data_IF_779067858949
#
_entry.id   IF_779067858949
#
_cell.length_a   1.000
_cell.length_b   1.000
_cell.length_c   1.000
_cell.angle_alpha   90.00
_cell.angle_beta   90.00
_cell.angle_gamma   90.00
#
_symmetry.space_group_name_H-M   'P 1'
#
loop_
_entity.id
_entity.type
_entity.pdbx_description
1 polymer ?
#
# COMPACT_ATOMS: atom_id res chain seq x y z
N UNK A 1 2.71 35.53 26.60
CA UNK A 1 2.05 34.21 26.65
C UNK A 1 1.22 34.69 28.07
N UNK A 2 -0.25 34.20 27.63
CA UNK A 2 -1.00 34.15 28.94
C UNK A 2 -1.91 33.20 28.81
N UNK A 3 -1.08 31.79 29.31
CA UNK A 3 -1.90 30.37 29.06
C UNK A 3 -1.26 29.94 30.27
N UNK A 4 -2.12 30.25 31.41
CA UNK A 4 -2.22 29.09 32.60
C UNK A 4 -3.14 29.43 33.79
N UNK A 5 -3.85 30.23 33.77
CA UNK A 5 -4.67 30.49 34.72
C UNK A 5 -6.34 29.55 34.91
N UNK A 6 -6.11 29.07 33.66
CA UNK A 6 -7.39 28.07 33.69
C UNK A 6 -7.68 27.04 35.05
N UNK A 7 -6.76 26.63 35.10
CA UNK A 7 -6.03 25.81 36.15
C UNK A 7 -6.44 26.07 37.86
N UNK A 8 -6.49 26.83 37.91
CA UNK A 8 -6.56 27.47 39.35
C UNK A 8 -7.82 27.80 39.42
N UNK A 9 -8.78 28.12 38.98
CA UNK A 9 -10.44 28.40 39.11
C UNK A 9 -11.21 27.09 39.12
N UNK A 10 -10.43 25.72 38.83
CA UNK A 10 -11.15 24.41 38.83
C UNK A 10 -11.17 23.91 40.50
N UNK A 11 -12.30 23.98 40.74
CA UNK A 11 -12.07 22.05 41.80
C UNK A 11 -11.66 21.10 41.44
N UNK A 12 -11.06 20.60 42.33
CA UNK A 12 -10.71 19.05 42.01
C UNK A 12 -11.31 18.00 41.08
N UNK A 13 -12.26 18.29 40.96
CA UNK A 13 -13.38 17.42 40.17
C UNK A 13 -13.51 17.69 38.62
N UNK A 14 -13.07 19.16 38.51
CA UNK A 14 -12.99 19.49 36.77
C UNK A 14 -11.54 19.38 36.52
N UNK A 15 -10.60 18.99 37.71
CA UNK A 15 -9.41 18.86 37.18
C UNK A 15 -8.93 17.32 36.72
N UNK A 16 -9.70 16.52 37.53
CA UNK A 16 -10.01 15.22 37.18
C UNK A 16 -10.94 14.62 36.07
N UNK A 17 -12.10 15.59 35.71
CA UNK A 17 -12.67 15.24 34.60
C UNK A 17 -11.89 15.74 33.25
N UNK A 18 -10.92 16.29 33.41
CA UNK A 18 -10.21 16.81 32.14
C UNK A 18 -8.78 16.25 32.10
N UNK A 19 -8.30 15.48 32.92
CA UNK A 19 -7.42 14.50 32.90
C UNK A 19 -7.97 13.55 32.43
N UNK A 20 -9.24 12.67 33.02
CA UNK A 20 -10.06 11.72 32.02
C UNK A 20 -10.43 11.74 30.67
N UNK A 21 -10.72 13.27 30.30
CA UNK A 21 -11.07 14.05 29.26
C UNK A 21 -10.05 13.85 28.19
N UNK A 22 -8.91 14.02 28.43
CA UNK A 22 -8.01 13.87 27.77
C UNK A 22 -7.29 13.12 27.87
N UNK A 23 -6.61 11.91 28.21
CA UNK A 23 -6.91 10.67 28.46
C UNK A 23 -7.42 9.61 27.54
N UNK A 24 -9.00 10.03 27.23
CA UNK A 24 -9.63 8.90 26.12
C UNK A 24 -9.77 9.74 24.39
N UNK A 25 -9.56 11.28 24.97
CA UNK A 25 -9.47 11.83 23.72
C UNK A 25 -7.70 11.67 22.91
N UNK A 26 -6.58 11.64 23.89
CA UNK A 26 -5.53 10.98 23.00
C UNK A 26 -5.36 9.64 22.75
N UNK A 27 -5.89 8.76 23.59
CA UNK A 27 -6.42 7.75 22.96
C UNK A 27 -6.96 7.50 21.70
N UNK A 28 -8.33 8.03 21.35
CA UNK A 28 -9.13 8.14 19.85
C UNK A 28 -7.94 8.92 18.93
N UNK A 29 -7.15 9.71 19.24
CA UNK A 29 -6.05 10.43 18.31
C UNK A 29 -5.51 9.42 17.84
N UNK A 30 -4.74 8.71 19.17
CA UNK A 30 -3.57 7.82 18.42
C UNK A 30 -4.03 6.65 17.55
N UNK A 31 -5.47 6.36 17.50
CA UNK A 31 -6.28 5.23 16.65
C UNK A 31 -6.29 5.71 15.61
N UNK A 32 -6.74 6.95 15.35
CA UNK A 32 -6.81 7.65 14.09
C UNK A 32 -5.52 7.82 13.30
N UNK A 33 -4.56 8.05 14.23
CA UNK A 33 -3.39 8.37 13.35
C UNK A 33 -2.63 6.80 12.93
N UNK A 34 -3.05 6.03 13.94
CA UNK A 34 -2.46 4.40 13.61
C UNK A 34 -2.94 3.82 12.41
N UNK A 35 -4.36 3.66 12.27
CA UNK A 35 -5.54 3.83 10.71
C UNK A 35 -4.72 4.32 9.71
N UNK A 36 -4.51 6.19 9.56
CA UNK A 36 -3.90 6.64 8.99
C UNK A 36 -2.92 6.02 8.24
N UNK A 37 -1.75 6.42 9.41
CA UNK A 37 -0.25 5.53 9.01
C UNK A 37 -0.66 4.11 8.12
N UNK A 38 -1.29 3.05 8.35
CA UNK A 38 -1.88 2.36 7.99
C UNK A 38 -2.27 2.20 6.70
N UNK A 39 -3.36 2.86 6.02
CA UNK A 39 -4.19 3.54 4.91
C UNK A 39 -3.16 3.89 4.22
N UNK A 40 -2.10 4.69 4.42
CA UNK A 40 -0.97 4.74 3.46
C UNK A 40 -0.01 3.99 3.19
N UNK A 41 0.14 2.70 3.72
CA UNK A 41 1.05 1.46 3.76
C UNK A 41 0.21 0.58 3.04
N UNK A 42 -0.61 0.56 2.89
CA UNK A 42 -1.77 -0.44 1.96
C UNK A 42 -1.77 0.45 0.33
N UNK A 43 -0.94 1.59 0.15
CA UNK A 43 -1.29 2.65 -1.15
C UNK A 43 0.40 2.22 -1.56
N UNK A 44 1.55 2.25 -0.41
CA UNK A 44 2.68 2.56 -0.85
C UNK A 44 3.58 1.10 -0.82
N UNK A 45 3.11 0.32 -0.41
CA UNK A 45 3.95 -1.48 0.54
C UNK A 45 3.59 -1.65 -1.29
N UNK A 46 2.73 -1.93 -2.24
CA UNK A 46 2.53 -2.70 -3.62
C UNK A 46 3.61 -2.05 -4.50
N UNK A 47 3.23 -0.83 -4.45
CA UNK A 47 4.34 0.94 -5.42
C UNK A 47 5.79 0.25 -5.08
N UNK A 48 6.30 -0.21 -3.89
CA UNK A 48 7.43 0.16 -3.54
C UNK A 48 7.74 -1.23 -3.80
N UNK A 49 7.54 -2.60 -3.49
CA UNK A 49 7.63 -3.67 -3.92
C UNK A 49 7.92 -4.03 -5.47
N UNK A 50 6.45 -3.17 -6.28
CA UNK A 50 6.74 -3.79 -7.88
C UNK A 50 7.74 -2.70 -8.14
N UNK A 51 8.37 -1.29 -7.59
CA UNK A 51 9.53 -0.55 -8.12
C UNK A 51 10.75 -1.66 -7.80
N UNK A 52 10.71 -2.13 -6.87
CA UNK A 52 11.88 -2.43 -5.99
C UNK A 52 12.50 -4.08 -7.01
N UNK A 53 11.36 -4.93 -7.46
CA UNK A 53 11.48 -5.93 -7.82
C UNK A 53 11.61 -5.39 -9.54
N UNK A 54 11.35 -4.11 -10.11
CA UNK A 54 11.65 -4.15 -11.77
C UNK A 54 13.29 -3.34 -11.73
N UNK A 55 13.43 -2.92 -10.24
CA UNK A 55 14.84 -2.03 -10.70
C UNK A 55 15.81 -3.42 -10.24
N UNK A 56 15.45 -4.11 -9.20
CA UNK A 56 16.69 -5.90 -9.37
C UNK A 56 16.46 -6.33 -10.79
N UNK A 57 15.63 -6.55 -11.37
CA UNK A 57 15.37 -6.87 -12.69
C UNK A 57 16.27 -6.88 -13.85
N UNK A 58 16.20 -5.32 -13.98
CA UNK A 58 16.57 -4.51 -14.88
C UNK A 58 18.01 -4.64 -15.28
N UNK A 59 18.47 -5.05 -13.74
CA UNK A 59 20.17 -5.47 -13.42
C UNK A 59 21.01 -6.42 -14.31
N UNK A 60 19.66 -7.43 -14.63
CA UNK A 60 19.39 -8.77 -15.65
C UNK A 60 19.74 -8.39 -17.06
N UNK A 61 18.72 -7.27 -17.49
CA UNK A 61 19.05 -6.98 -18.56
C UNK A 61 20.34 -6.24 -19.14
N UNK A 62 20.83 -5.20 -18.13
CA UNK A 62 22.13 -4.22 -17.94
C UNK A 62 23.47 -5.52 -18.06
N UNK A 63 23.44 -6.99 -17.21
CA UNK A 63 24.11 -8.00 -17.01
C UNK A 63 24.44 -8.09 -18.90
N UNK A 64 23.29 -8.25 -19.53
CA UNK A 64 23.40 -9.32 -20.75
C UNK A 64 23.57 -8.15 -21.88
N UNK A 65 23.22 -6.95 -21.56
CA UNK A 65 23.55 -5.73 -23.02
C UNK A 65 24.80 -5.69 -22.68
N UNK A 66 25.54 -5.54 -21.29
CA UNK A 66 27.30 -5.48 -21.13
C UNK A 66 27.99 -6.56 -22.03
N UNK A 67 27.11 -7.61 -22.26
CA UNK A 67 28.09 -8.74 -22.67
C UNK A 67 27.72 -8.86 -24.64
N UNK A 68 26.51 -8.22 -24.65
CA UNK A 68 26.72 -7.76 -25.78
C UNK A 68 27.19 -6.84 -26.71
N UNK A 69 27.51 -5.46 -25.62
CA UNK A 69 28.20 -4.58 -25.95
C UNK A 69 30.03 -5.09 -26.20
N UNK A 70 30.70 -5.63 -25.30
CA UNK A 70 31.54 -6.19 -25.26
C UNK A 70 32.03 -7.79 -26.54
N UNK A 71 31.00 -7.79 -27.81
CA UNK A 71 30.71 -9.36 -28.55
C UNK A 71 30.68 -10.36 -28.20
N UNK A 72 30.63 -10.43 -26.83
CA UNK A 72 30.94 -11.70 -26.20
C UNK A 72 29.21 -12.62 -26.80
N UNK A 73 28.40 -12.00 -26.54
CA UNK A 73 26.87 -12.48 -27.49
C UNK A 73 26.57 -11.34 -28.44
N UNK A 74 25.57 -12.17 -29.12
CA UNK A 74 24.93 -11.38 -30.09
C UNK A 74 23.95 -10.81 -29.29
N UNK A 75 23.22 -9.61 -29.93
CA UNK A 75 21.98 -9.27 -29.84
C UNK A 75 20.56 -9.81 -29.48
N UNK A 76 20.80 -11.18 -30.24
CA UNK A 76 19.82 -12.33 -30.38
C UNK A 76 20.03 -13.09 -29.19
N UNK A 77 21.42 -13.08 -28.72
CA UNK A 77 21.47 -14.37 -27.58
C UNK A 77 21.41 -13.53 -26.44
N UNK A 78 22.13 -12.37 -26.00
CA UNK A 78 21.55 -11.62 -24.85
C UNK A 78 20.26 -11.41 -24.62
N UNK A 79 19.47 -10.79 -25.59
CA UNK A 79 18.00 -10.56 -25.48
C UNK A 79 16.84 -11.95 -25.05
N UNK A 80 17.50 -13.24 -25.68
CA UNK A 80 16.92 -14.68 -25.40
C UNK A 80 17.30 -14.87 -24.23
N UNK A 81 18.70 -15.16 -23.76
CA UNK A 81 18.97 -15.20 -22.34
C UNK A 81 18.14 -14.52 -21.24
N UNK A 82 18.37 -12.82 -21.55
CA UNK A 82 17.77 -12.12 -20.36
C UNK A 82 15.83 -12.76 -20.40
N UNK A 83 15.21 -12.88 -21.23
CA UNK A 83 14.19 -13.04 -21.27
C UNK A 83 14.01 -14.75 -20.43
N UNK A 84 14.69 -15.67 -20.72
CA UNK A 84 14.85 -16.97 -20.33
C UNK A 84 15.04 -16.33 -18.51
N UNK A 85 16.25 -15.81 -18.20
CA UNK A 85 16.16 -15.53 -16.90
C UNK A 85 15.00 -14.58 -16.00
N UNK A 86 14.79 -13.90 -16.65
CA UNK A 86 13.45 -13.41 -16.02
C UNK A 86 11.97 -14.02 -15.87
N UNK A 87 11.86 -15.15 -16.81
CA UNK A 87 11.00 -16.01 -16.78
C UNK A 87 11.15 -17.26 -15.46
N UNK A 88 12.39 -17.14 -15.44
CA UNK A 88 12.69 -18.07 -13.97
C UNK A 88 12.37 -17.35 -12.60
N UNK A 89 12.52 -16.09 -13.13
CA UNK A 89 11.87 -15.47 -11.43
C UNK A 89 10.66 -15.10 -11.23
N UNK A 90 9.97 -16.19 -11.40
CA UNK A 90 8.55 -16.28 -11.28
C UNK A 90 8.30 -16.84 -9.70
N UNK A 91 7.61 -15.91 -9.19
CA UNK A 91 7.34 -16.78 -7.47
C UNK A 91 5.79 -16.80 -7.31
N UNK A 92 4.92 -18.08 -7.59
CA UNK A 92 3.27 -17.93 -7.12
C UNK A 92 3.13 -16.68 -8.32
N UNK A 93 2.32 -16.03 -7.87
CA UNK A 93 1.59 -14.81 -7.94
C UNK A 93 2.40 -13.80 -8.59
N UNK A 94 3.71 -13.09 -8.37
CA UNK A 94 5.06 -12.60 -8.57
C UNK A 94 5.47 -12.89 -10.16
N UNK A 95 5.22 -11.93 -11.15
CA UNK A 95 5.99 -11.89 -12.08
C UNK A 95 6.55 -11.13 -13.29
N UNK A 96 6.78 -11.17 -14.11
CA UNK A 96 7.86 -10.40 -15.06
C UNK A 96 6.96 -10.90 -16.35
N UNK A 97 6.79 -9.29 -16.66
CA UNK A 97 6.18 -8.46 -18.47
C UNK A 97 7.08 -8.23 -18.79
N UNK A 98 7.62 -8.12 -20.32
CA UNK A 98 8.21 -7.23 -21.08
C UNK A 98 7.40 -7.05 -22.44
N UNK A 99 7.44 -5.87 -22.75
CA UNK A 99 7.13 -5.54 -24.35
C UNK A 99 7.77 -4.83 -25.07
N UNK A 100 8.37 -4.76 -26.13
CA UNK A 100 8.53 -3.48 -27.07
C UNK A 100 8.36 -2.67 -27.02
N UNK A 101 8.91 -1.03 -27.67
CA UNK A 101 7.85 -0.07 -28.28
C UNK A 101 6.88 -0.22 -29.15
N UNK A 102 7.07 -1.65 -29.76
CA UNK A 102 5.88 -1.60 -30.31
C UNK A 102 4.72 -2.70 -30.03
N UNK A 103 4.56 -2.36 -28.46
CA UNK A 103 3.62 -3.04 -28.23
C UNK A 103 3.68 -4.78 -28.06
N UNK A 104 4.80 -5.31 -28.53
CA UNK A 104 4.70 -6.67 -28.56
C UNK A 104 4.92 -7.36 -27.47
N UNK A 105 4.10 -8.58 -26.93
CA UNK A 105 4.49 -9.57 -25.81
C UNK A 105 5.55 -10.06 -26.34
N UNK A 106 6.64 -9.72 -25.27
CA UNK A 106 7.93 -10.62 -25.88
C UNK A 106 8.63 -11.49 -24.67
N UNK A 107 7.68 -11.08 -23.18
CA UNK A 107 7.48 -11.97 -22.01
C UNK A 107 6.41 -11.72 -21.40
N UNK A 108 5.76 -12.91 -21.25
CA UNK A 108 4.54 -12.84 -20.17
C UNK A 108 5.16 -14.07 -18.88
N UNK A 109 6.02 -14.16 -17.75
CA UNK A 109 6.23 -15.60 -17.26
C UNK A 109 5.02 -16.25 -16.62
N UNK A 110 3.78 -15.57 -16.15
CA UNK A 110 2.92 -16.52 -15.90
C UNK A 110 2.22 -16.98 -16.74
N UNK A 111 1.87 -16.59 -17.99
CA UNK A 111 0.96 -16.50 -19.02
C UNK A 111 1.83 -16.71 -20.77
N UNK A 112 2.85 -17.72 -20.77
CA UNK A 112 3.75 -18.05 -22.01
C UNK A 112 2.82 -18.35 -23.62
N UNK A 113 1.25 -18.61 -23.02
CA UNK A 113 0.72 -18.61 -24.06
C UNK A 113 -0.04 -17.31 -25.15
N UNK A 114 0.02 -16.58 -24.24
CA UNK A 114 -0.11 -14.97 -24.81
C UNK A 114 1.20 -14.09 -25.59
N UNK A 115 2.31 -15.12 -25.36
CA UNK A 115 3.50 -14.39 -26.34
C UNK A 115 3.00 -14.47 -27.87
N UNK A 116 3.65 -13.94 -28.44
CA UNK A 116 3.55 -13.87 -30.01
C UNK A 116 2.43 -13.85 -30.62
N UNK A 117 1.37 -13.37 -29.63
CA UNK A 117 0.16 -12.63 -29.70
C UNK A 117 -0.05 -11.54 -30.53
N UNK A 118 -0.95 -10.87 -31.11
CA UNK A 118 -1.39 -9.52 -31.69
C UNK A 118 -1.30 -8.58 -30.13
N UNK A 119 -1.16 -7.19 -30.18
CA UNK A 119 -1.22 -6.55 -28.99
C UNK A 119 -3.21 -7.30 -27.99
N UNK A 120 -3.23 -7.23 -28.06
CA UNK A 120 -4.56 -7.08 -27.07
C UNK A 120 -4.79 -5.82 -26.30
N UNK A 121 -5.57 -5.17 -26.75
CA UNK A 121 -6.54 -3.68 -26.48
C UNK A 121 -7.95 -4.18 -25.35
N UNK A 122 -7.76 -2.97 -24.77
CA UNK A 122 -8.95 -2.48 -23.59
C UNK A 122 -9.29 -3.88 -22.28
N UNK A 123 -10.07 -4.47 -22.05
CA UNK A 123 -9.79 -5.28 -20.90
C UNK A 123 -8.70 -6.40 -20.67
N UNK A 124 -8.36 -6.85 -21.82
CA UNK A 124 -7.28 -8.16 -22.56
C UNK A 124 -6.26 -7.61 -22.45
N UNK A 125 -6.16 -6.72 -22.33
CA UNK A 125 -4.57 -6.20 -22.23
C UNK A 125 -4.00 -6.32 -21.06
N UNK A 126 -2.17 -7.16 -21.37
CA UNK A 126 -1.23 -7.38 -20.43
C UNK A 126 -1.24 -6.16 -19.86
N UNK A 127 -0.97 -5.20 -20.42
CA UNK A 127 -0.37 -4.05 -19.57
C UNK A 127 -1.28 -2.62 -19.91
N UNK A 128 -1.81 -1.81 -19.33
CA UNK A 128 -2.67 -0.46 -19.15
C UNK A 128 -1.94 0.11 -20.13
N UNK A 129 -2.31 0.79 -21.05
CA UNK A 129 -1.78 1.65 -22.45
C UNK A 129 -0.68 2.72 -21.74
N UNK A 130 -1.61 3.47 -20.96
CA UNK A 130 -1.32 4.35 -20.23
C UNK A 130 0.17 4.11 -19.53
N UNK A 131 0.31 2.90 -19.03
CA UNK A 131 1.39 3.01 -18.23
C UNK A 131 3.09 2.43 -19.23
N UNK A 132 2.53 1.60 -20.19
CA UNK A 132 3.35 1.97 -21.41
C UNK A 132 3.84 2.99 -21.87
N UNK A 133 2.81 3.96 -21.81
CA UNK A 133 3.34 5.21 -22.43
C UNK A 133 3.94 5.69 -21.71
N UNK A 134 3.95 5.78 -20.45
CA UNK A 134 4.05 6.94 -19.45
C UNK A 134 5.57 6.31 -18.87
N UNK A 135 6.29 5.05 -19.06
CA UNK A 135 7.24 4.19 -18.95
C UNK A 135 8.38 4.48 -19.86
N UNK A 136 7.85 4.77 -21.59
CA UNK A 136 8.21 4.77 -22.90
C UNK A 136 8.76 6.75 -22.43
N UNK A 137 8.05 7.42 -22.17
CA UNK A 137 8.16 8.54 -21.94
C UNK A 137 9.04 9.45 -20.91
N UNK A 138 8.46 9.11 -19.33
CA UNK A 138 8.81 9.27 -18.75
C UNK A 138 10.51 8.65 -17.50
N UNK A 139 10.20 7.43 -18.33
CA UNK A 139 11.27 6.38 -18.01
C UNK A 139 11.00 5.26 -17.12
N UNK A 140 10.09 5.56 -16.35
CA UNK A 140 9.03 4.79 -15.58
C UNK A 140 7.78 5.22 -15.18
N UNK A 141 6.83 3.90 -14.50
CA UNK A 141 5.18 4.92 -14.25
C UNK A 141 5.02 3.75 -13.22
N UNK A 142 3.79 3.97 -12.62
CA UNK A 142 3.04 2.98 -11.84
C UNK A 142 1.09 3.07 -12.58
N UNK A 143 0.56 2.18 -12.59
CA UNK A 143 -0.75 2.11 -12.59
C UNK A 143 -1.52 1.17 -11.80
N UNK A 144 -2.52 1.26 -11.26
CA UNK A 144 -3.68 0.67 -10.43
C UNK A 144 -4.78 0.52 -11.52
N UNK A 145 -5.16 -0.96 -12.14
CA UNK A 145 -5.37 -1.51 -12.49
C UNK A 145 -6.07 -3.26 -12.38
N UNK A 146 -7.05 -3.60 -13.33
CA UNK A 146 -7.67 -4.98 -12.59
C UNK A 146 -6.85 -5.77 -13.75
N UNK A 147 -6.42 -7.01 -13.31
CA UNK A 147 -5.67 -8.34 -13.54
C UNK A 147 -6.05 -9.21 -12.90
N UNK A 148 -6.53 -10.38 -13.74
CA UNK A 148 -6.66 -11.86 -13.45
C UNK A 148 -5.63 -12.44 -12.61
N UNK A 149 -5.83 -12.97 -12.21
CA UNK A 149 -4.55 -14.20 -10.96
C UNK A 149 -4.13 -15.18 -11.81
N UNK A 150 -2.81 -15.51 -11.82
CA UNK A 150 -2.41 -16.96 -12.47
C UNK A 150 -3.19 -17.87 -12.38
N UNK A 151 -4.04 -18.24 -13.55
CA UNK A 151 -4.63 -19.42 -13.25
C UNK A 151 -6.09 -19.53 -12.61
N UNK A 152 -6.75 -18.15 -12.29
CA UNK A 152 -7.98 -18.25 -11.57
C UNK A 152 -8.64 -16.59 -12.58
N UNK A 153 -9.77 -16.77 -12.92
CA UNK A 153 -10.47 -16.26 -13.80
C UNK A 153 -11.49 -14.51 -13.34
N UNK A 154 -11.35 -14.33 -12.34
CA UNK A 154 -11.79 -13.34 -11.42
C UNK A 154 -10.38 -11.72 -11.21
N UNK A 155 -11.06 -11.42 -11.86
CA UNK A 155 -10.06 -10.14 -11.89
C UNK A 155 -9.93 -9.42 -10.76
N UNK A 156 -8.70 -8.73 -10.18
CA UNK A 156 -8.20 -8.45 -9.03
C UNK A 156 -7.66 -7.33 -9.09
N UNK A 157 -7.56 -6.45 -8.21
CA UNK A 157 -6.83 -4.82 -7.89
C UNK A 157 -5.72 -5.27 -7.78
N UNK A 158 -4.98 -5.18 -8.80
CA UNK A 158 -3.18 -5.12 -9.24
C UNK A 158 -2.83 -3.32 -9.26
N UNK A 159 -1.27 -3.14 -8.79
CA UNK A 159 -0.50 -2.07 -8.82
C UNK A 159 0.64 -2.96 -9.86
N UNK A 160 1.23 -1.94 -10.63
CA UNK A 160 1.95 -2.50 -11.52
C UNK A 160 3.24 -1.39 -11.59
N UNK A 161 4.16 -1.71 -12.02
CA UNK A 161 5.56 -0.77 -12.10
C UNK A 161 5.95 -0.65 -13.15
N UNK A 162 6.35 -0.13 -14.43
CA UNK A 162 6.70 0.08 -15.95
C UNK A 162 8.10 0.67 -15.61
N UNK A 163 9.25 0.07 -16.02
CA UNK A 163 10.97 0.89 -16.31
C UNK A 163 10.92 0.75 -18.00
N UNK A 164 11.19 1.68 -18.74
CA UNK A 164 11.77 1.60 -20.01
C UNK A 164 12.95 1.10 -20.05
N UNK A 165 13.86 0.07 -20.98
CA UNK A 165 14.92 -0.07 -21.16
C UNK A 165 15.51 0.14 -22.25
N UNK A 166 16.64 1.90 -22.35
CA UNK A 166 16.53 2.31 -24.16
C UNK A 166 17.61 0.88 -24.53
N UNK A 167 18.52 0.77 -24.59
CA UNK A 167 19.12 -0.35 -25.06
C UNK A 167 18.11 -1.39 -25.98
N UNK A 168 17.29 -1.75 -25.49
CA UNK A 168 16.37 -2.86 -26.70
C UNK A 168 15.08 -2.16 -27.10
N UNK A 169 15.16 -1.24 -26.76
CA UNK A 169 13.32 -0.28 -26.13
C UNK A 169 12.40 -1.50 -25.71
N UNK A 170 12.70 -1.99 -24.56
CA UNK A 170 11.74 -2.91 -23.77
C UNK A 170 11.26 -2.10 -22.99
N UNK A 171 9.95 -2.26 -22.40
CA UNK A 171 9.77 -2.02 -21.23
C UNK A 171 8.98 -3.32 -20.39
N UNK A 172 9.93 -3.05 -19.46
CA UNK A 172 9.99 -4.24 -18.09
C UNK A 172 9.03 -3.79 -17.09
N UNK A 173 8.30 -4.69 -16.61
CA UNK A 173 6.57 -4.79 -15.73
C UNK A 173 6.80 -5.65 -14.47
N UNK A 174 6.71 -5.20 -13.86
CA UNK A 174 5.60 -6.26 -12.50
C UNK A 174 4.76 -5.77 -11.96
N UNK A 175 3.66 -6.60 -11.50
CA UNK A 175 2.72 -5.92 -10.60
C UNK A 175 2.23 -6.67 -9.01
N UNK A 176 2.11 -6.36 -8.11
CA UNK A 176 1.79 -6.61 -6.93
C UNK A 176 0.18 -6.44 -6.43
N UNK A 177 -0.84 -7.45 -6.02
CA UNK A 177 -2.11 -7.84 -6.05
C UNK A 177 -2.15 -7.17 -4.64
N UNK A 178 -3.32 -6.41 -4.89
CA UNK A 178 -3.66 -5.37 -3.44
C UNK A 178 -4.61 -5.87 -2.97
N UNK A 179 -5.67 -6.87 -2.88
CA UNK A 179 -6.84 -7.62 -1.79
C UNK A 179 -5.94 -8.42 -1.00
N UNK A 180 -5.14 -9.04 -1.34
CA UNK A 180 -4.08 -9.97 -0.38
C UNK A 180 -3.71 -8.92 1.21
N UNK A 181 -3.37 -7.71 1.15
CA UNK A 181 -2.84 -6.58 1.76
C UNK A 181 -3.93 -6.16 2.54
N UNK A 182 -5.00 -5.92 1.91
CA UNK A 182 -6.33 -5.64 2.55
C UNK A 182 -7.45 -6.32 3.41
N UNK A 183 -6.78 -7.68 3.60
CA UNK A 183 -7.31 -8.95 4.03
C UNK A 183 -6.62 -8.57 5.68
N UNK A 184 -5.64 -8.48 5.38
CA UNK A 184 -4.90 -8.62 6.69
C UNK A 184 -4.86 -7.13 7.16
N UNK A 185 -4.99 -5.85 6.64
CA UNK A 185 -5.72 -4.43 6.98
C UNK A 185 -7.10 -4.85 7.93
N UNK A 186 -8.11 -5.31 7.30
CA UNK A 186 -8.81 -5.51 7.91
C UNK A 186 -9.05 -6.41 9.71
N UNK A 187 -8.61 -7.13 9.82
CA UNK A 187 -7.82 -8.01 10.62
C UNK A 187 -7.51 -7.29 11.72
N UNK A 188 -6.53 -6.70 11.29
CA UNK A 188 -5.75 -5.92 12.20
C UNK A 188 -6.28 -4.63 12.85
N UNK A 189 -7.40 -3.83 11.35
CA UNK A 189 -7.62 -3.26 12.46
C UNK A 189 -8.65 -2.61 12.78
N UNK A 190 -9.69 -4.32 13.07
CA UNK A 190 -10.77 -4.76 14.04
C UNK A 190 -10.02 -4.40 15.40
N UNK A 191 -9.03 -5.41 15.42
CA UNK A 191 -8.02 -6.17 16.78
C UNK A 191 -7.79 -4.46 17.46
N UNK A 192 -7.16 -3.86 16.47
CA UNK A 192 -6.72 -2.35 17.21
C UNK A 192 -8.01 -1.94 17.60
N UNK A 193 -9.25 -1.65 16.93
CA UNK A 193 -9.98 -0.86 17.58
C UNK A 193 -10.86 -1.68 18.51
N UNK A 194 -11.12 -3.33 18.76
CA UNK A 194 -11.62 -3.81 19.60
C UNK A 194 -10.36 -3.65 21.03
N UNK A 195 -9.34 -3.74 20.77
CA UNK A 195 -8.44 -3.10 22.07
C UNK A 195 -8.35 -1.79 22.81
N UNK A 196 -8.64 -1.11 21.90
CA UNK A 196 -8.80 0.19 21.96
C UNK A 196 -10.35 0.78 23.05
N UNK A 197 -11.37 0.02 22.41
CA UNK A 197 -12.42 0.39 22.86
C UNK A 197 -12.22 -0.73 24.12
N UNK A 198 -11.74 -1.77 24.26
CA UNK A 198 -11.95 -2.75 25.95
C UNK A 198 -11.22 -1.84 26.69
N UNK A 199 -9.92 -0.46 26.38
CA UNK A 199 -9.45 0.10 27.04
C UNK A 199 -10.11 1.22 27.61
N UNK A 200 -10.90 1.75 26.36
CA UNK A 200 -11.41 3.74 26.47
C UNK A 200 -12.88 3.45 27.59
N UNK A 201 -13.59 2.33 27.28
CA UNK A 201 -15.50 2.06 27.54
C UNK A 201 -15.03 2.30 29.37
N UNK A 202 -14.57 1.55 30.05
CA UNK A 202 -14.26 1.45 31.30
C UNK A 202 -13.90 3.42 31.62
N UNK A 203 -12.90 3.80 31.03
CA UNK A 203 -12.49 5.38 31.61
C UNK A 203 -13.68 6.09 31.18
N UNK A 204 -13.94 5.81 30.40
CA UNK A 204 -15.50 6.86 29.77
C UNK A 204 -16.36 6.43 30.80
N UNK A 205 -17.03 5.50 30.68
CA UNK A 205 -17.70 4.99 32.13
C UNK A 205 -17.85 5.68 33.56
N UNK A 206 -16.06 5.94 33.89
CA UNK A 206 -15.64 6.42 34.87
C UNK A 206 -16.09 7.90 34.85
N UNK A 207 -15.39 8.26 33.75
CA UNK A 207 -15.87 9.69 33.26
C UNK A 207 -16.95 10.47 33.53
N UNK A 208 -17.88 9.19 33.34
CA UNK A 208 -19.16 10.04 33.12
C UNK A 208 -20.05 9.77 34.33
N UNK A 209 -19.48 8.32 34.96
CA UNK A 209 -19.80 8.10 36.75
C UNK A 209 -19.67 9.51 37.43
N UNK A 210 -18.05 9.95 37.12
CA UNK A 210 -17.73 10.85 38.15
C UNK A 210 -18.30 11.93 37.71
N UNK A 211 -18.83 12.41 36.43
CA UNK A 211 -19.76 13.68 35.99
C UNK A 211 -20.77 13.83 36.86
N UNK A 212 -21.79 12.66 36.65
CA UNK A 212 -22.78 12.43 37.70
C UNK A 212 -22.73 12.32 39.34
N UNK A 213 -22.01 11.57 39.80
CA UNK A 213 -21.55 11.73 40.99
C UNK A 213 -22.01 13.27 41.63
N UNK A 214 -20.87 13.92 40.75
CA UNK A 214 -20.47 14.87 40.95
C UNK A 214 -21.42 16.26 41.18
N UNK A 215 -22.13 16.12 40.16
CA UNK A 215 -23.73 17.02 40.09
C UNK A 215 -24.78 16.38 41.37
N UNK A 216 -24.41 15.58 41.58
CA UNK A 216 -25.70 15.11 42.74
C UNK A 216 -24.97 15.40 44.13
N UNK A 217 -23.90 15.42 44.54
CA UNK A 217 -23.02 15.69 45.37
C UNK A 217 -23.47 17.08 45.97
N UNK A 218 -22.95 18.41 44.65
CA UNK A 218 -23.06 19.97 44.95
C UNK A 218 -25.00 20.37 45.37
N UNK A 219 -25.24 19.45 44.59
CA UNK A 219 -26.97 19.62 45.04
C UNK A 219 -27.74 19.28 46.32
N UNK A 220 -26.88 18.49 47.27
CA UNK A 220 -27.25 18.25 48.25
C UNK A 220 -26.81 18.36 49.25
N UNK A 221 -25.65 19.47 49.06
CA UNK A 221 -25.16 20.04 50.24
C UNK A 221 -25.80 21.29 50.23
N UNK A 222 -26.49 21.92 49.14
CA UNK A 222 -27.26 23.11 49.05
C UNK A 222 -28.15 22.82 49.72
N UNK A 223 -28.92 21.82 49.71
CA UNK A 223 -30.73 21.43 50.29
C UNK A 223 -30.22 21.17 51.94
N UNK A 224 -29.12 20.95 52.61
CA UNK A 224 -28.85 20.75 53.75
C UNK A 224 -28.34 22.10 54.33
N UNK A 225 -28.42 23.73 53.39
CA UNK A 225 -27.72 24.65 54.06
C UNK A 225 -28.70 25.85 53.71
N UNK A 226 -29.96 25.32 53.47
CA UNK A 226 -31.51 26.21 53.36
C UNK A 226 -32.28 25.54 54.44
#
# INVERSE_FOLDING_TARGET
MKSMNVLKHLNLRGKLALIVGWAVASMIFLVALSLGMRWQDLRQEPRTLASDLVEMASGILDRYQKQEQAGALTREQAQKLAIETLRSMRQQELYFVVLDKEQRLLLHAARPELENQPARGGRDAVLPAELLQTALQDGSGFADYEAPRPGAGKPVQKTAYARHFPPWDWVLSTGVYVDELRGDFSATALRETLLTTALALPLFIAFFRLRRSVRTGVNGVLELAN
#
